data_IF_767573050614
#
_entry.id   IF_767573050614
#
_cell.length_a   1.000
_cell.length_b   1.000
_cell.length_c   1.000
_cell.angle_alpha   90.00
_cell.angle_beta   90.00
_cell.angle_gamma   90.00
#
_symmetry.space_group_name_H-M   'P 1'
#
loop_
_entity.id
_entity.type
_entity.pdbx_description
1 polymer ?
#
# COMPACT_ATOMS: atom_id res chain seq x y z
N UNK A 1 8.04 -0.15 -7.63
CA UNK A 1 8.05 -1.19 -8.52
C UNK A 1 9.79 -2.45 -7.76
N UNK A 2 10.41 -2.10 -7.50
CA UNK A 2 12.05 -2.67 -7.19
C UNK A 2 11.04 -4.05 -6.04
N UNK A 3 10.58 -3.48 -4.82
CA UNK A 3 10.22 -4.34 -3.76
C UNK A 3 9.07 -5.52 -4.36
N UNK A 4 8.07 -4.87 -4.76
CA UNK A 4 7.26 -5.85 -5.91
C UNK A 4 7.60 -6.70 -6.42
N UNK A 5 8.47 -6.75 -6.86
CA UNK A 5 9.50 -7.57 -7.92
C UNK A 5 10.25 -8.40 -7.10
N UNK A 6 10.61 -8.14 -5.90
CA UNK A 6 11.47 -9.11 -5.09
C UNK A 6 10.57 -9.90 -4.50
N UNK A 7 8.74 -9.36 -4.16
CA UNK A 7 7.99 -10.19 -3.47
C UNK A 7 7.92 -10.91 -4.83
N UNK A 8 7.80 -10.87 -6.05
CA UNK A 8 7.49 -12.11 -6.55
C UNK A 8 8.26 -13.02 -7.31
N UNK A 9 10.17 -12.80 -6.76
CA UNK A 9 11.09 -13.23 -6.78
C UNK A 9 11.36 -14.31 -5.75
N UNK A 10 10.88 -13.79 -4.75
CA UNK A 10 10.91 -14.89 -3.30
C UNK A 10 9.51 -15.47 -3.20
N UNK A 11 8.58 -15.31 -3.82
CA UNK A 11 7.02 -16.20 -3.32
C UNK A 11 6.67 -15.48 -2.28
N UNK A 12 6.96 -14.62 -1.67
CA UNK A 12 6.46 -14.05 -0.53
C UNK A 12 5.58 -13.54 -0.84
N UNK A 13 3.57 -13.41 0.05
CA UNK A 13 2.55 -12.86 0.52
C UNK A 13 3.02 -11.07 0.59
N UNK A 14 2.11 -10.41 -0.36
CA UNK A 14 1.72 -8.47 -0.14
C UNK A 14 0.57 -8.54 0.50
N UNK A 15 0.84 -7.74 0.96
CA UNK A 15 -0.11 -7.05 1.99
C UNK A 15 0.01 -5.61 1.83
N UNK A 16 -1.42 -5.63 1.11
CA UNK A 16 -2.41 -3.90 1.12
C UNK A 16 -2.18 -3.40 2.29
N UNK A 17 -1.77 -1.61 2.44
CA UNK A 17 -1.85 -1.25 3.77
C UNK A 17 -2.32 0.25 3.21
N UNK A 18 -3.70 0.94 3.41
CA UNK A 18 -4.10 1.79 3.24
C UNK A 18 -3.41 3.29 4.66
N UNK A 19 -3.10 4.59 4.51
CA UNK A 19 -2.68 5.20 5.42
C UNK A 19 -3.28 6.56 5.08
N UNK A 20 -4.30 7.17 6.05
CA UNK A 20 -4.72 8.11 5.45
C UNK A 20 -4.97 9.42 6.51
N UNK A 21 -4.14 10.40 6.46
CA UNK A 21 -4.35 11.26 6.98
C UNK A 21 -2.81 11.84 7.72
N UNK A 22 -1.85 10.92 7.40
CA UNK A 22 -0.36 11.11 7.78
C UNK A 22 0.33 12.00 7.17
N UNK A 23 -0.07 13.04 6.17
CA UNK A 23 0.24 14.48 4.99
C UNK A 23 0.18 15.56 6.20
N UNK A 24 -0.97 15.43 7.41
CA UNK A 24 -1.15 16.57 7.96
C UNK A 24 -0.12 16.55 9.37
N UNK A 25 0.38 15.38 9.38
CA UNK A 25 1.48 15.64 10.15
C UNK A 25 2.74 15.80 9.45
N UNK A 26 3.20 15.72 8.66
CA UNK A 26 4.20 16.19 8.52
C UNK A 26 4.35 17.67 7.68
N UNK A 27 3.38 18.48 7.34
CA UNK A 27 2.93 19.75 6.90
C UNK A 27 3.04 20.86 7.64
N UNK A 28 2.54 20.42 8.62
CA UNK A 28 2.48 21.98 9.64
C UNK A 28 3.40 21.58 11.22
N UNK A 29 4.68 21.80 10.96
CA UNK A 29 5.66 21.55 12.78
C UNK A 29 5.00 22.10 13.38
N UNK A 30 4.13 23.48 13.42
CA UNK A 30 3.56 24.59 14.40
C UNK A 30 2.01 24.52 14.88
N UNK A 31 1.29 23.57 13.55
CA UNK A 31 -0.46 24.04 13.89
C UNK A 31 -0.58 22.69 14.71
N UNK A 32 -0.53 23.06 15.82
CA UNK A 32 -0.77 22.21 17.36
C UNK A 32 -2.52 22.25 17.39
N UNK A 33 -3.26 22.75 16.69
CA UNK A 33 -4.71 22.75 16.95
C UNK A 33 -5.40 21.72 15.99
N UNK A 34 -5.07 21.51 14.78
CA UNK A 34 -5.47 20.55 14.20
C UNK A 34 -5.85 19.24 14.88
N UNK A 35 -6.85 18.50 15.12
CA UNK A 35 -7.43 17.08 15.42
C UNK A 35 -6.50 16.31 14.05
N UNK A 36 -5.60 15.77 14.45
CA UNK A 36 -5.16 15.18 13.41
C UNK A 36 -5.37 13.86 13.06
N UNK A 37 -6.03 13.23 12.35
CA UNK A 37 -7.12 11.93 12.19
C UNK A 37 -5.51 11.15 11.51
N UNK A 38 -5.20 9.56 12.39
CA UNK A 38 -4.70 8.90 11.38
C UNK A 38 -5.14 8.00 11.77
N UNK A 39 -5.65 7.12 10.10
CA UNK A 39 -5.88 5.79 10.16
C UNK A 39 -5.29 4.93 9.06
N UNK A 40 -4.89 3.71 9.60
CA UNK A 40 -4.39 2.70 8.94
C UNK A 40 -5.38 1.61 8.58
N UNK A 41 -5.16 1.37 7.54
CA UNK A 41 -6.28 -0.04 6.91
C UNK A 41 -5.21 -0.59 6.50
N UNK A 42 -5.75 -2.41 6.81
CA UNK A 42 -4.71 -3.63 6.22
C UNK A 42 -5.72 -4.22 5.41
N UNK A 43 -5.52 -4.48 4.74
CA UNK A 43 -5.84 -5.67 3.16
C UNK A 43 -5.60 -6.95 3.61
N UNK A 44 -6.00 -7.45 2.22
CA UNK A 44 -5.89 -9.12 2.37
C UNK A 44 -4.93 -9.29 1.77
N UNK A 45 -3.97 -10.50 2.38
CA UNK A 45 -2.84 -10.72 1.59
C UNK A 45 -2.84 -11.41 -0.09
N UNK A 46 -1.91 -10.58 -0.97
CA UNK A 46 -2.15 -10.78 -2.08
C UNK A 46 -0.77 -12.10 -2.48
N UNK A 47 -1.10 -12.88 -2.64
CA UNK A 47 -0.20 -14.47 -2.88
C UNK A 47 0.59 -14.08 -4.59
N UNK A 48 1.38 -14.44 -4.20
CA UNK A 48 2.50 -14.52 -5.88
C UNK A 48 3.53 -15.20 -6.24
N UNK A 49 3.04 -16.71 -5.16
CA UNK A 49 3.31 -18.00 -6.19
C UNK A 49 2.81 -17.63 -7.27
N UNK A 50 1.99 -17.85 -8.00
CA UNK A 50 1.87 -17.62 -9.52
C UNK A 50 2.28 -16.56 -10.24
N UNK A 51 3.13 -15.86 -10.01
CA UNK A 51 3.51 -14.83 -10.61
C UNK A 51 4.83 -14.94 -11.23
N UNK A 52 5.06 -14.31 -12.75
CA UNK A 52 6.67 -14.07 -13.16
C UNK A 52 6.87 -12.82 -12.95
N UNK A 53 8.32 -12.49 -13.55
CA UNK A 53 8.63 -10.88 -14.00
C UNK A 53 7.58 -10.21 -14.84
N UNK A 54 7.33 -11.49 -16.14
CA UNK A 54 6.52 -11.08 -17.28
C UNK A 54 5.44 -10.02 -16.23
N UNK A 55 4.67 -10.86 -15.71
CA UNK A 55 3.21 -10.30 -14.78
C UNK A 55 3.10 -9.12 -13.58
N UNK A 56 4.50 -8.73 -13.92
CA UNK A 56 5.27 -7.39 -12.56
C UNK A 56 4.17 -6.34 -12.77
N UNK A 57 4.03 -5.76 -14.20
CA UNK A 57 3.56 -4.45 -13.80
C UNK A 57 1.76 -4.37 -13.89
N UNK A 58 0.97 -5.58 -13.80
CA UNK A 58 -0.72 -5.81 -13.37
C UNK A 58 -0.05 -6.23 -12.30
N UNK A 59 0.41 -7.33 -11.95
CA UNK A 59 0.35 -7.37 -10.11
C UNK A 59 0.83 -5.97 -9.49
N UNK A 60 1.56 -5.27 -10.33
CA UNK A 60 1.69 -3.44 -9.57
C UNK A 60 0.32 -2.96 -9.62
N UNK A 61 -0.26 -2.92 -10.75
CA UNK A 61 -1.40 -2.39 -10.85
C UNK A 61 -2.76 -3.34 -9.81
N UNK A 62 -2.73 -4.06 -9.40
CA UNK A 62 -3.90 -4.90 -8.78
C UNK A 62 -3.11 -4.78 -7.34
N UNK A 63 -1.97 -4.15 -6.63
CA UNK A 63 -1.63 -3.73 -5.40
C UNK A 63 -1.96 -2.33 -5.12
N UNK A 64 -2.29 -1.37 -6.24
CA UNK A 64 -2.51 -0.41 -6.38
C UNK A 64 -4.01 -0.53 -5.92
N UNK A 65 -4.93 -0.93 -6.99
CA UNK A 65 -5.99 -0.97 -7.35
C UNK A 65 -6.54 -1.69 -5.51
N UNK A 66 -6.02 -2.00 -5.00
CA UNK A 66 -6.27 -2.92 -3.61
C UNK A 66 -6.37 -1.58 -2.71
N UNK A 67 -4.73 -0.95 -3.13
CA UNK A 67 -4.49 -0.15 -1.80
C UNK A 67 -5.64 1.29 -2.11
N UNK A 68 -6.01 1.81 -2.83
CA UNK A 68 -7.33 2.56 -3.07
C UNK A 68 -8.52 2.44 -2.87
N UNK A 69 -8.72 1.08 -3.15
CA UNK A 69 -10.04 0.48 -2.38
C UNK A 69 -10.21 0.63 -0.71
N UNK A 70 -9.12 0.65 -0.17
CA UNK A 70 -8.94 0.41 1.67
C UNK A 70 -9.00 2.07 1.91
N UNK A 71 -8.57 2.75 1.08
CA UNK A 71 -8.67 4.27 1.46
C UNK A 71 -10.34 5.14 1.01
N UNK A 72 -10.85 4.79 -0.13
CA UNK A 72 -12.09 4.89 -0.70
C UNK A 72 -13.48 4.57 0.29
N UNK A 73 -13.48 2.98 1.30
CA UNK A 73 -14.32 2.68 2.21
C UNK A 73 -14.16 3.50 3.24
#
# INVERSE_FOLDING_TARGET
KGGLVMAIDLNVPVIPVGIIGARSYTRNRFDHKKSNHLEVKIGKPLNTKDLTYKDRNDFVKKVRTEVIGLIDE
#
